data_IF_727006207631
#
_entry.id   IF_727006207631
#
_cell.length_a   1.000
_cell.length_b   1.000
_cell.length_c   1.000
_cell.angle_alpha   90.00
_cell.angle_beta   90.00
_cell.angle_gamma   90.00
#
_symmetry.space_group_name_H-M   'P 1'
#
loop_
_entity.id
_entity.type
_entity.pdbx_description
1 polymer ?
#
# COMPACT_ATOMS: atom_id res chain seq x y z
N UNK A 1 4.29 7.93 27.74
CA UNK A 1 3.79 7.84 26.59
C UNK A 1 3.08 8.97 26.02
N UNK A 2 2.39 10.38 26.61
CA UNK A 2 1.96 11.45 25.84
C UNK A 2 3.15 11.93 25.48
N UNK A 3 4.58 12.91 25.97
CA UNK A 3 5.26 12.84 25.47
C UNK A 3 6.22 12.12 24.50
N UNK A 4 6.05 10.97 23.67
CA UNK A 4 6.41 10.09 22.99
C UNK A 4 5.60 10.82 21.78
N UNK A 5 4.36 10.74 21.95
CA UNK A 5 3.66 11.35 21.02
C UNK A 5 3.59 12.30 20.48
N UNK A 6 3.96 13.43 21.80
CA UNK A 6 3.83 14.71 21.44
C UNK A 6 5.16 15.00 20.58
N UNK A 7 6.30 14.29 20.66
CA UNK A 7 7.63 14.61 20.03
C UNK A 7 7.50 13.73 18.75
N UNK A 8 6.74 12.86 18.50
CA UNK A 8 7.06 12.38 17.34
C UNK A 8 5.80 12.98 16.09
N UNK A 9 4.78 13.14 17.03
CA UNK A 9 4.04 14.63 16.01
C UNK A 9 4.85 15.81 15.62
N UNK A 10 5.60 16.18 16.31
CA UNK A 10 6.68 17.52 16.50
C UNK A 10 7.71 17.15 15.40
N UNK A 11 8.49 15.88 15.23
CA UNK A 11 9.45 15.48 14.92
C UNK A 11 8.73 15.21 12.90
N UNK A 12 7.95 14.17 12.86
CA UNK A 12 7.43 14.16 11.07
C UNK A 12 6.70 15.40 10.95
N UNK A 13 5.78 16.75 12.02
CA UNK A 13 5.22 17.31 11.19
C UNK A 13 6.21 18.61 10.66
N UNK A 14 7.70 18.83 10.98
CA UNK A 14 8.72 19.14 10.26
C UNK A 14 8.83 18.67 8.47
N UNK A 15 8.63 17.69 8.32
CA UNK A 15 8.91 16.53 6.92
C UNK A 15 10.06 15.68 7.68
N UNK A 16 10.33 14.68 6.71
CA UNK A 16 11.25 13.69 6.85
C UNK A 16 12.64 13.43 5.84
N UNK A 17 13.63 13.55 6.48
CA UNK A 17 14.94 13.84 5.97
C UNK A 17 15.18 12.60 5.17
N UNK A 18 15.34 13.02 3.79
CA UNK A 18 15.83 12.13 2.40
C UNK A 18 17.07 11.34 2.93
N UNK A 19 18.07 12.04 3.80
CA UNK A 19 19.18 12.04 4.01
C UNK A 19 19.79 10.94 4.47
N UNK A 20 19.38 10.23 5.30
CA UNK A 20 20.20 8.90 6.51
C UNK A 20 19.56 7.85 5.43
N UNK A 21 21.11 7.80 4.40
CA UNK A 21 21.08 5.93 3.78
C UNK A 21 22.25 5.69 4.76
N UNK A 22 21.95 4.65 5.22
CA UNK A 22 23.11 3.89 6.14
C UNK A 22 24.59 3.42 5.18
N UNK A 23 24.96 3.43 5.85
CA UNK A 23 26.74 3.49 4.97
C UNK A 23 26.25 2.09 5.16
N UNK A 24 26.59 1.15 3.45
CA UNK A 24 26.59 0.20 3.47
C UNK A 24 28.37 -0.50 3.63
N UNK A 25 28.71 -1.84 3.31
CA UNK A 25 29.28 -2.50 2.92
C UNK A 25 29.98 -2.12 1.18
N UNK A 26 29.62 -1.77 0.45
CA UNK A 26 29.87 -1.47 -0.86
C UNK A 26 28.48 -0.72 -1.59
N UNK A 27 28.97 0.13 -2.00
CA UNK A 27 27.88 1.31 -2.79
C UNK A 27 28.04 0.78 -4.21
N UNK A 28 26.83 0.67 -4.80
CA UNK A 28 26.44 -0.29 -6.24
C UNK A 28 25.56 1.27 -6.64
N UNK A 29 25.76 1.77 -7.87
CA UNK A 29 24.87 2.41 -8.63
C UNK A 29 24.21 1.94 -9.65
N UNK A 30 22.94 2.23 -10.32
CA UNK A 30 22.49 1.48 -11.36
C UNK A 30 21.55 2.93 -12.30
N UNK A 31 21.98 2.37 -13.31
CA UNK A 31 20.72 3.22 -14.28
C UNK A 31 20.39 3.12 -15.60
N UNK A 32 19.01 3.03 -15.49
CA UNK A 32 18.40 2.19 -16.88
C UNK A 32 18.64 3.11 -18.12
N UNK A 33 19.07 4.43 -18.05
CA UNK A 33 19.26 5.47 -18.94
C UNK A 33 20.75 5.73 -19.27
N UNK A 34 21.45 5.49 -18.45
CA UNK A 34 23.32 5.71 -18.80
C UNK A 34 24.18 4.76 -18.14
N UNK A 35 23.38 3.82 -18.59
CA UNK A 35 24.15 2.18 -17.21
C UNK A 35 24.43 0.83 -18.15
N UNK A 36 25.35 0.28 -18.28
CA UNK A 36 25.41 -0.76 -18.77
C UNK A 36 25.68 -2.09 -17.99
N UNK A 37 25.35 -3.43 -18.26
CA UNK A 37 25.74 -4.63 -17.75
C UNK A 37 26.73 -5.39 -17.51
N UNK A 38 27.52 -4.48 -18.53
CA UNK A 38 29.03 -4.57 -18.18
C UNK A 38 30.04 -4.16 -17.47
N UNK A 39 29.42 -2.72 -16.99
CA UNK A 39 30.27 -2.21 -15.72
C UNK A 39 30.12 -2.16 -14.35
N UNK A 40 31.19 -2.09 -14.02
CA UNK A 40 31.49 -2.69 -12.45
C UNK A 40 30.23 -2.38 -11.26
N UNK A 41 29.52 -1.58 -11.83
CA UNK A 41 28.20 -0.41 -10.83
C UNK A 41 28.97 0.71 -9.68
N UNK A 42 30.45 1.19 -10.35
CA UNK A 42 30.56 2.44 -9.54
C UNK A 42 29.83 3.99 -9.78
N UNK A 43 30.12 4.99 -9.57
CA UNK A 43 29.12 6.49 -9.52
C UNK A 43 29.25 6.94 -11.45
N UNK A 44 30.69 6.57 -11.74
CA UNK A 44 30.71 6.65 -13.25
C UNK A 44 30.72 5.77 -14.47
N UNK A 45 30.26 4.53 -13.77
CA UNK A 45 30.47 2.99 -14.53
C UNK A 45 29.33 2.38 -14.08
N UNK A 46 28.06 2.94 -13.76
CA UNK A 46 26.59 2.31 -13.17
C UNK A 46 25.94 1.15 -13.71
N UNK A 47 25.64 0.31 -13.21
CA UNK A 47 25.07 -1.20 -13.82
C UNK A 47 23.39 -0.55 -14.76
N UNK A 48 23.15 -1.22 -15.63
CA UNK A 48 21.76 -1.01 -16.39
C UNK A 48 21.05 -1.77 -15.75
N UNK A 49 21.09 -3.13 -15.11
CA UNK A 49 20.06 -4.12 -14.96
C UNK A 49 20.11 -4.07 -13.24
N UNK A 50 19.04 -3.72 -12.56
CA UNK A 50 19.11 -3.62 -11.34
C UNK A 50 19.23 -5.45 -10.45
N UNK A 51 18.22 -6.17 -11.04
CA UNK A 51 18.53 -7.21 -10.71
C UNK A 51 20.38 -7.77 -10.84
N UNK A 52 20.57 -7.58 -11.91
CA UNK A 52 21.95 -8.13 -11.78
C UNK A 52 23.31 -6.89 -11.00
N UNK A 53 22.68 -5.46 -10.88
CA UNK A 53 23.03 -5.02 -9.37
C UNK A 53 23.35 -5.89 -8.18
N UNK A 54 22.00 -6.29 -7.35
CA UNK A 54 21.64 -7.11 -6.54
C UNK A 54 22.19 -7.81 -6.38
N UNK A 55 22.40 -9.06 -7.27
CA UNK A 55 23.49 -10.29 -7.55
C UNK A 55 24.78 -10.04 -7.65
N UNK A 56 25.21 -8.92 -8.51
CA UNK A 56 26.88 -8.78 -7.64
C UNK A 56 27.04 -7.49 -6.47
N UNK A 57 25.84 -7.46 -6.13
CA UNK A 57 25.91 -6.44 -4.29
C UNK A 57 26.20 -7.68 -3.21
N UNK A 58 27.66 -7.45 -2.31
CA UNK A 58 27.61 -7.99 -0.70
C UNK A 58 26.59 -7.95 0.25
N UNK A 59 26.82 -8.54 0.89
CA UNK A 59 25.05 -8.41 2.27
C UNK A 59 25.84 -7.34 2.31
N UNK A 60 25.10 -6.45 2.94
CA UNK A 60 24.97 -5.19 3.79
C UNK A 60 25.37 -3.96 2.59
N UNK A 61 25.33 -4.44 1.48
CA UNK A 61 25.76 -3.29 0.52
C UNK A 61 24.43 -1.76 0.26
N UNK A 62 24.45 -1.11 -0.43
CA UNK A 62 23.58 0.16 -0.50
C UNK A 62 23.55 0.45 -2.40
N UNK A 63 22.61 0.10 -3.00
CA UNK A 63 22.40 0.05 -4.31
C UNK A 63 21.69 1.69 -4.51
N UNK A 64 22.13 2.44 -4.83
CA UNK A 64 21.77 3.64 -5.60
C UNK A 64 20.82 3.44 -7.05
N UNK A 65 20.20 3.70 -6.99
CA UNK A 65 19.36 3.72 -8.21
C UNK A 65 19.09 5.11 -8.72
N UNK A 66 19.28 5.30 -10.13
CA UNK A 66 18.76 6.80 -10.82
C UNK A 66 17.15 6.72 -11.54
N UNK A 67 16.83 7.78 -11.45
CA UNK A 67 15.53 7.75 -12.30
C UNK A 67 15.62 7.27 -13.27
N UNK A 68 14.38 6.71 -13.62
CA UNK A 68 13.82 5.60 -14.66
C UNK A 68 12.73 4.75 -14.65
N UNK A 69 13.02 3.81 -15.65
CA UNK A 69 11.85 2.88 -15.33
C UNK A 69 12.08 1.92 -15.48
N UNK A 70 11.98 0.63 -14.61
CA UNK A 70 12.31 -0.65 -14.32
C UNK A 70 11.94 -1.32 -14.49
N UNK A 71 12.16 -2.45 -15.84
CA UNK A 71 11.04 -3.44 -15.82
C UNK A 71 11.28 -4.72 -15.31
N UNK A 72 12.38 -4.79 -14.43
CA UNK A 72 12.31 -5.99 -13.61
C UNK A 72 13.86 -7.15 -14.65
N UNK A 73 13.97 -8.34 -14.09
CA UNK A 73 15.08 -9.05 -14.23
C UNK A 73 14.69 -9.39 -15.90
N UNK A 74 15.30 -9.09 -16.67
CA UNK A 74 14.99 -9.64 -18.44
C UNK A 74 14.11 -8.74 -18.69
N UNK A 75 13.75 -7.61 -18.34
CA UNK A 75 12.23 -6.99 -18.25
C UNK A 75 11.09 -7.98 -18.32
N UNK A 76 11.03 -8.86 -17.23
CA UNK A 76 9.97 -10.22 -16.92
C UNK A 76 9.46 -9.41 -15.96
N UNK A 77 9.14 -8.25 -15.47
CA UNK A 77 8.31 -7.34 -14.53
C UNK A 77 8.59 -7.53 -12.79
N UNK A 78 9.58 -8.07 -12.40
CA UNK A 78 9.70 -8.53 -11.62
C UNK A 78 11.69 -8.26 -11.03
N UNK A 79 11.83 -8.23 -9.66
CA UNK A 79 13.19 -8.09 -9.05
C UNK A 79 13.27 -8.87 -7.65
N UNK A 80 14.41 -9.72 -7.43
CA UNK A 80 14.29 -10.71 -6.48
C UNK A 80 15.52 -10.44 -5.82
N UNK A 81 15.12 -10.07 -3.91
CA UNK A 81 16.37 -9.65 -2.86
C UNK A 81 16.14 -10.99 -2.41
N UNK A 82 17.52 -11.20 -2.21
CA UNK A 82 17.90 -13.23 -1.46
C UNK A 82 18.89 -12.62 -0.08
N UNK A 83 19.33 -11.42 -0.26
CA UNK A 83 20.26 -10.92 0.78
C UNK A 83 19.94 -9.64 1.66
N UNK A 84 20.22 -9.56 2.56
CA UNK A 84 20.32 -8.13 3.49
C UNK A 84 21.01 -7.07 2.83
N UNK A 85 20.29 -6.10 2.19
CA UNK A 85 20.92 -4.93 1.56
C UNK A 85 20.00 -3.34 1.32
N UNK A 86 20.37 -2.52 0.92
CA UNK A 86 19.79 -1.31 0.78
C UNK A 86 19.58 -1.30 -0.56
N UNK A 87 18.23 -0.79 -1.07
CA UNK A 87 18.16 -0.46 -2.83
C UNK A 87 17.22 1.19 -2.35
N UNK A 88 17.98 1.94 -3.24
CA UNK A 88 17.55 3.55 -2.51
C UNK A 88 17.44 4.51 -4.01
N UNK A 89 16.63 4.92 -3.90
CA UNK A 89 15.95 5.63 -5.70
C UNK A 89 15.86 6.59 -5.04
N UNK A 90 15.14 7.79 -6.37
CA UNK A 90 15.98 9.15 -6.29
C UNK A 90 16.58 9.80 -7.06
N UNK A 91 17.88 9.23 -7.45
CA UNK A 91 18.71 9.95 -7.84
C UNK A 91 18.41 10.51 -8.89
N UNK A 92 19.04 11.25 -9.19
CA UNK A 92 19.50 12.04 -10.66
C UNK A 92 20.41 11.16 -11.54
N UNK A 93 20.47 11.19 -12.91
CA UNK A 93 21.15 10.55 -13.81
C UNK A 93 22.46 9.87 -13.48
N UNK A 94 23.19 10.90 -12.67
CA UNK A 94 24.35 11.50 -12.42
C UNK A 94 25.10 11.24 -11.22
N UNK A 95 23.72 11.04 -10.41
CA UNK A 95 23.49 10.39 -8.86
C UNK A 95 24.09 11.56 -8.18
N UNK A 96 24.73 13.10 -8.44
CA UNK A 96 25.29 14.39 -8.27
C UNK A 96 23.66 14.51 -7.17
N UNK A 97 22.55 14.65 -7.27
CA UNK A 97 21.30 15.09 -6.45
C UNK A 97 20.35 13.75 -5.72
N UNK A 98 19.60 13.73 -4.72
CA UNK A 98 18.89 12.83 -4.49
C UNK A 98 17.46 13.42 -4.18
N UNK A 99 15.95 13.36 -4.90
CA UNK A 99 15.00 13.43 -4.39
C UNK A 99 14.21 12.95 -4.97
N UNK A 100 13.43 11.65 -4.16
CA UNK A 100 12.45 10.76 -4.68
C UNK A 100 11.39 11.36 -5.43
N UNK A 101 10.52 12.66 -4.80
CA UNK A 101 9.49 13.21 -5.16
C UNK A 101 10.12 13.77 -6.94
N UNK A 102 11.10 14.04 -7.54
CA UNK A 102 11.64 14.54 -8.30
C UNK A 102 12.23 13.84 -9.69
N UNK A 103 12.86 12.76 -8.91
CA UNK A 103 13.97 11.78 -9.68
C UNK A 103 13.51 10.86 -9.49
N UNK A 104 12.01 10.10 -10.53
CA UNK A 104 11.24 9.52 -10.33
C UNK A 104 11.52 7.93 -10.55
N UNK A 105 12.22 7.24 -9.71
CA UNK A 105 12.74 5.79 -9.61
C UNK A 105 11.80 4.53 -10.15
N UNK A 106 11.19 4.42 -10.72
CA UNK A 106 9.74 3.54 -11.03
C UNK A 106 10.15 1.67 -11.17
N UNK A 107 9.07 1.11 -10.50
CA UNK A 107 9.53 -0.34 -11.02
C UNK A 107 8.37 -0.55 -11.44
N UNK A 108 8.34 -1.47 -12.43
CA UNK A 108 7.11 -1.73 -12.83
C UNK A 108 7.34 -3.17 -14.06
N UNK A 109 6.18 -3.51 -14.61
CA UNK A 109 6.44 -4.73 -15.51
C UNK A 109 6.41 -3.54 -16.73
N UNK A 110 7.04 -4.82 -18.17
CA UNK A 110 6.72 -4.15 -19.46
C UNK A 110 5.46 -4.68 -19.74
N UNK A 111 4.70 -4.13 -20.83
CA UNK A 111 3.53 -4.00 -21.37
C UNK A 111 3.57 -5.24 -22.24
N UNK A 112 4.15 -6.03 -22.56
CA UNK A 112 4.06 -7.07 -23.41
C UNK A 112 4.65 -8.41 -22.26
N UNK A 113 4.76 -8.29 -21.13
CA UNK A 113 5.11 -9.29 -20.54
C UNK A 113 4.15 -10.53 -19.70
N UNK A 114 4.73 -11.26 -19.84
CA UNK A 114 3.90 -12.58 -19.17
C UNK A 114 4.72 -13.17 -17.93
N UNK A 115 4.17 -12.77 -17.08
CA UNK A 115 5.24 -13.14 -15.64
C UNK A 115 4.51 -14.56 -15.30
N UNK A 116 5.23 -15.78 -15.30
CA UNK A 116 5.21 -16.80 -15.45
C UNK A 116 5.12 -17.46 -14.31
N UNK A 117 5.53 -16.96 -13.58
CA UNK A 117 6.05 -17.81 -12.30
C UNK A 117 5.08 -16.87 -10.65
N UNK A 118 4.21 -18.19 -10.54
CA UNK A 118 3.96 -17.68 -8.91
C UNK A 118 3.34 -16.64 -8.54
N UNK A 119 3.06 -16.26 -7.07
CA UNK A 119 2.50 -15.37 -6.19
C UNK A 119 4.03 -14.15 -5.95
N UNK A 120 4.33 -14.02 -7.04
CA UNK A 120 5.57 -12.85 -6.87
C UNK A 120 5.10 -10.97 -7.28
N UNK A 121 5.70 -10.18 -5.92
CA UNK A 121 5.75 -9.04 -6.76
C UNK A 121 6.62 -8.68 -7.77
N UNK A 122 6.48 -7.15 -7.82
CA UNK A 122 7.14 -6.61 -8.73
C UNK A 122 8.66 -6.42 -7.91
N UNK A 123 8.59 -6.80 -6.85
CA UNK A 123 10.03 -6.67 -6.24
C UNK A 123 9.66 -8.20 -4.97
N UNK A 124 9.89 -8.62 -5.31
CA UNK A 124 10.24 -10.04 -4.29
C UNK A 124 11.05 -10.43 -3.27
N UNK A 125 11.09 -10.32 -2.24
CA UNK A 125 11.53 -10.29 -1.06
C UNK A 125 12.19 -11.49 -0.16
N UNK A 126 13.06 -12.13 0.09
CA UNK A 126 13.02 -13.60 0.24
C UNK A 126 14.44 -13.85 1.11
N UNK A 127 14.57 -13.73 2.25
CA UNK A 127 15.80 -13.67 3.14
C UNK A 127 15.64 -14.69 4.38
N UNK A 128 16.73 -14.92 4.74
CA UNK A 128 16.46 -15.86 6.24
C UNK A 128 17.72 -15.97 6.81
N UNK A 129 18.17 -16.18 8.28
CA UNK A 129 19.33 -16.46 8.67
C UNK A 129 19.77 -15.60 9.56
N UNK A 130 18.89 -14.33 9.61
CA UNK A 130 20.01 -13.20 10.01
C UNK A 130 18.81 -12.51 10.81
N UNK A 131 18.18 -12.34 11.81
CA UNK A 131 17.50 -11.14 12.88
C UNK A 131 17.90 -10.34 12.96
N UNK A 132 19.35 -10.15 13.04
CA UNK A 132 19.36 -8.22 12.72
C UNK A 132 19.96 -7.56 11.29
N UNK A 133 19.80 -8.73 10.33
CA UNK A 133 20.17 -8.36 9.48
C UNK A 133 19.01 -6.97 8.68
N UNK A 134 19.07 -6.07 7.94
CA UNK A 134 18.57 -4.76 7.74
C UNK A 134 17.97 -4.91 5.93
N UNK A 135 17.32 -4.70 5.59
CA UNK A 135 16.99 -4.40 4.34
C UNK A 135 15.72 -2.95 4.87
N UNK A 136 16.68 -1.99 3.43
CA UNK A 136 15.77 -0.85 3.20
C UNK A 136 15.23 -1.06 1.95
N UNK A 137 14.25 -0.17 1.87
CA UNK A 137 13.62 0.59 0.62
C UNK A 137 13.17 1.57 0.50
N UNK A 138 13.80 2.65 -0.17
CA UNK A 138 13.41 3.96 -0.06
C UNK A 138 13.62 5.06 -0.97
N UNK A 139 12.24 5.61 -1.72
CA UNK A 139 12.35 6.72 -2.61
C UNK A 139 11.88 6.04 -3.56
N UNK A 140 11.27 4.64 -3.89
CA UNK A 140 10.99 3.64 -5.21
C UNK A 140 9.43 3.76 -5.54
N UNK A 141 8.77 4.23 -6.62
CA UNK A 141 7.86 4.27 -6.85
C UNK A 141 7.32 2.57 -7.70
N UNK A 142 6.30 2.18 -7.21
CA UNK A 142 5.62 1.08 -7.79
C UNK A 142 4.64 1.10 -8.49
N UNK A 143 4.18 1.22 -9.67
CA UNK A 143 3.35 1.33 -10.51
C UNK A 143 2.89 -0.15 -11.57
N UNK A 144 2.31 -0.46 -11.44
CA UNK A 144 1.58 -1.59 -12.50
C UNK A 144 1.45 -1.18 -14.09
N UNK A 145 1.86 0.31 -14.45
CA UNK A 145 2.15 1.02 -15.37
C UNK A 145 0.40 0.67 -16.49
N UNK A 146 0.79 0.31 -17.57
CA UNK A 146 -0.50 -0.22 -18.61
C UNK A 146 -1.43 -1.32 -18.83
N UNK A 147 -0.50 -2.23 -17.84
CA UNK A 147 -0.98 -3.70 -17.56
C UNK A 147 -1.92 -3.62 -16.30
N UNK A 148 -2.17 -2.34 -15.67
CA UNK A 148 -3.17 -2.37 -15.16
C UNK A 148 -4.37 -2.02 -15.34
N UNK A 149 -4.64 -2.50 -16.06
CA UNK A 149 -6.10 -2.35 -16.64
C UNK A 149 -7.45 -3.08 -16.34
N UNK A 150 -8.09 -2.47 -15.65
CA UNK A 150 -9.35 -2.86 -15.01
C UNK A 150 -10.39 -3.02 -15.63
N UNK A 151 -11.55 -3.87 -15.71
CA UNK A 151 -12.75 -3.51 -16.49
C UNK A 151 -13.93 -3.49 -15.47
N UNK A 152 -14.95 -3.06 -16.08
CA UNK A 152 -16.17 -2.56 -15.53
C UNK A 152 -16.77 -4.25 -15.07
N UNK A 153 -17.58 -4.06 -14.16
CA UNK A 153 -18.33 -5.52 -13.49
C UNK A 153 -19.39 -6.09 -14.66
N UNK A 154 -19.24 -7.02 -15.36
CA UNK A 154 -20.23 -7.32 -16.31
C UNK A 154 -21.62 -7.43 -15.90
N UNK A 155 -21.78 -7.54 -14.73
CA UNK A 155 -23.44 -7.80 -14.08
C UNK A 155 -23.83 -6.54 -14.25
N UNK A 156 -23.61 -5.36 -13.90
CA UNK A 156 -24.03 -4.01 -14.75
C UNK A 156 -24.06 -3.54 -15.80
N UNK A 157 -24.09 -4.41 -16.70
CA UNK A 157 -24.19 -4.64 -18.00
C UNK A 157 -23.60 -5.85 -18.87
N UNK A 158 -24.25 -6.93 -18.47
CA UNK A 158 -24.17 -8.27 -19.23
C UNK A 158 -23.58 -8.16 -20.70
N UNK A 159 -23.81 -6.92 -21.03
CA UNK A 159 -23.67 -7.38 -22.85
C UNK A 159 -22.70 -6.19 -22.91
N UNK A 160 -21.66 -5.84 -22.11
CA UNK A 160 -21.08 -4.76 -22.09
C UNK A 160 -19.67 -5.55 -22.38
N UNK A 161 -18.93 -5.54 -23.57
CA UNK A 161 -17.84 -6.40 -23.59
C UNK A 161 -16.62 -5.64 -22.61
N UNK A 162 -16.50 -6.84 -22.25
CA UNK A 162 -14.94 -6.86 -21.50
C UNK A 162 -13.59 -5.58 -22.24
N UNK A 163 -12.98 -4.75 -21.52
CA UNK A 163 -12.18 -4.11 -22.35
C UNK A 163 -10.68 -4.86 -22.72
N UNK A 164 -9.98 -4.87 -23.56
CA UNK A 164 -8.83 -5.16 -23.91
C UNK A 164 -7.83 -5.96 -22.84
N UNK A 165 -7.67 -7.39 -22.94
CA UNK A 165 -6.87 -7.61 -21.54
C UNK A 165 -7.70 -7.77 -20.13
N UNK A 166 -8.63 -7.61 -20.02
CA UNK A 166 -9.65 -8.27 -19.25
C UNK A 166 -10.10 -9.45 -19.11
N UNK A 167 -10.23 -10.19 -18.08
CA UNK A 167 -10.55 -11.48 -17.80
C UNK A 167 -11.83 -11.31 -17.42
N UNK A 168 -12.86 -12.26 -17.73
CA UNK A 168 -14.42 -12.71 -17.46
C UNK A 168 -14.32 -13.76 -17.03
N UNK A 169 -15.28 -14.06 -15.73
CA UNK A 169 -15.47 -15.27 -15.35
C UNK A 169 -16.67 -15.49 -14.38
N UNK A 170 -16.80 -16.10 -13.72
CA UNK A 170 -16.79 -16.31 -11.83
C UNK A 170 -16.58 -16.60 -11.43
N UNK A 171 -17.07 -16.00 -10.24
CA UNK A 171 -16.38 -16.32 -8.82
C UNK A 171 -17.11 -17.04 -7.79
N UNK A 172 -16.46 -17.92 -6.97
CA UNK A 172 -17.38 -18.19 -5.70
C UNK A 172 -17.01 -17.58 -4.34
N UNK A 173 -18.03 -16.76 -3.74
CA UNK A 173 -17.39 -15.79 -2.49
C UNK A 173 -18.62 -16.04 -1.84
N UNK A 174 -17.95 -16.83 -0.41
CA UNK A 174 -19.68 -17.13 0.28
C UNK A 174 -19.97 -18.63 0.26
N UNK A 175 -19.95 -19.31 -0.97
CA UNK A 175 -20.58 -20.27 -1.72
C UNK A 175 -21.22 -19.87 -2.76
N UNK A 176 -21.36 -18.76 -2.97
CA UNK A 176 -22.22 -18.21 -4.20
C UNK A 176 -21.56 -18.14 -5.14
N UNK A 177 -21.91 -18.17 -6.71
CA UNK A 177 -21.34 -18.24 -7.72
C UNK A 177 -21.50 -16.78 -8.53
N UNK A 178 -20.81 -16.25 -8.30
CA UNK A 178 -21.17 -14.51 -9.16
C UNK A 178 -20.30 -14.20 -10.27
N UNK A 179 -21.24 -13.94 -11.25
CA UNK A 179 -20.90 -13.60 -12.36
C UNK A 179 -19.84 -11.85 -12.52
N UNK A 180 -18.60 -12.45 -12.95
CA UNK A 180 -17.47 -11.12 -12.41
C UNK A 180 -16.88 -10.90 -14.06
N UNK A 181 -16.29 -9.81 -14.04
CA UNK A 181 -15.22 -9.74 -14.54
C UNK A 181 -13.80 -9.66 -13.67
N UNK A 182 -13.52 -10.72 -13.81
CA UNK A 182 -12.46 -10.73 -13.17
C UNK A 182 -10.87 -9.91 -13.70
N UNK A 183 -10.32 -9.03 -12.75
CA UNK A 183 -9.75 -7.79 -13.58
C UNK A 183 -8.26 -8.91 -13.22
N UNK A 184 -8.15 -9.30 -14.22
CA UNK A 184 -6.44 -9.17 -14.69
C UNK A 184 -5.59 -8.59 -15.44
N UNK A 185 -4.46 -8.00 -15.05
CA UNK A 185 -3.82 -7.21 -15.98
C UNK A 185 -3.75 -7.79 -17.44
N UNK A 186 -3.34 -7.58 -18.55
CA UNK A 186 -3.21 -8.08 -19.60
C UNK A 186 -2.11 -8.46 -19.75
N UNK A 187 -1.89 -9.85 -19.86
CA UNK A 187 -0.11 -10.74 -20.06
C UNK A 187 0.14 -11.22 -18.89
N UNK A 188 -0.63 -10.61 -18.07
CA UNK A 188 0.22 -11.27 -16.71
C UNK A 188 -0.84 -11.73 -15.40
N UNK A 189 -0.67 -13.28 -15.23
CA UNK A 189 -1.93 -14.01 -14.46
C UNK A 189 -1.18 -14.01 -13.23
N UNK A 190 0.48 -13.58 -12.66
CA UNK A 190 0.78 -13.99 -11.68
C UNK A 190 1.77 -12.83 -10.69
N UNK A 191 1.84 -12.09 -11.37
CA UNK A 191 2.21 -10.92 -10.34
C UNK A 191 1.70 -9.81 -9.72
N UNK A 192 0.69 -10.32 -8.96
CA UNK A 192 -0.57 -9.52 -8.68
C UNK A 192 0.11 -8.29 -7.17
N UNK A 193 1.26 -8.67 -6.58
CA UNK A 193 1.52 -7.43 -5.88
C UNK A 193 2.60 -6.99 -5.88
N UNK A 194 2.80 -5.30 -5.83
CA UNK A 194 4.18 -4.74 -6.02
C UNK A 194 4.98 -4.86 -5.17
N UNK A 195 5.15 -5.48 -3.65
CA UNK A 195 6.11 -6.10 -2.96
C UNK A 195 5.34 -7.32 -2.17
N UNK A 196 6.11 -8.63 -2.40
CA UNK A 196 5.50 -9.61 -1.38
C UNK A 196 7.19 -10.32 -1.41
N UNK A 197 6.59 -11.41 -0.21
CA UNK A 197 7.93 -12.01 0.03
C UNK A 197 7.92 -12.28 1.64
N UNK A 198 8.94 -13.01 2.34
CA UNK A 198 8.95 -13.32 3.64
C UNK A 198 10.72 -13.32 4.20
N UNK A 199 10.54 -12.50 5.65
CA UNK A 199 11.83 -12.10 5.41
C UNK A 199 12.04 -12.46 7.64
N UNK A 200 13.08 -12.72 7.38
CA UNK A 200 13.83 -12.27 8.91
C UNK A 200 14.86 -11.55 9.24
N UNK A 201 14.36 -10.75 9.95
CA UNK A 201 15.48 -9.55 10.37
C UNK A 201 14.32 -8.12 10.09
N UNK A 202 14.76 -6.80 10.17
CA UNK A 202 14.37 -5.82 10.08
C UNK A 202 14.20 -4.95 8.57
N UNK A 203 12.97 -5.21 7.89
CA UNK A 203 12.51 -4.38 6.92
C UNK A 203 12.37 -3.03 7.12
N UNK A 204 12.96 -1.59 6.11
CA UNK A 204 12.45 -0.63 6.41
C UNK A 204 11.79 0.20 4.58
N UNK A 205 10.46 0.04 4.72
CA UNK A 205 9.89 0.60 3.43
C UNK A 205 9.83 1.98 3.68
N UNK A 206 10.12 3.41 3.24
CA UNK A 206 9.83 4.37 3.18
C UNK A 206 9.91 5.46 1.66
N UNK A 207 9.71 6.66 2.13
CA UNK A 207 9.60 7.74 0.89
C UNK A 207 8.82 6.68 -0.57
N UNK A 208 8.04 5.53 -0.32
CA UNK A 208 7.61 4.79 -1.62
C UNK A 208 6.30 5.53 -2.40
N UNK A 209 6.08 5.36 -3.36
CA UNK A 209 4.48 5.32 -3.99
C UNK A 209 4.53 4.24 -4.40
N UNK A 210 2.82 3.72 -3.57
CA UNK A 210 2.24 2.23 -4.64
C UNK A 210 1.27 2.70 -4.83
N UNK A 211 1.31 2.75 -6.47
CA UNK A 211 0.09 3.10 -7.11
C UNK A 211 -0.75 2.12 -8.05
N UNK A 212 -1.39 1.82 -8.16
CA UNK A 212 -2.90 1.33 -9.40
C UNK A 212 -2.44 0.11 -9.21
N UNK A 213 -1.94 -0.61 -7.91
CA UNK A 213 -1.53 -1.83 -7.81
C UNK A 213 -2.96 -3.00 -8.16
N UNK A 214 -3.20 -4.34 -8.77
CA UNK A 214 -3.77 -5.36 -8.69
C UNK A 214 -4.26 -5.97 -7.55
N UNK A 215 -3.25 -6.59 -6.79
CA UNK A 215 -3.58 -7.42 -5.46
C UNK A 215 -3.59 -6.41 -4.22
N UNK A 216 -2.12 -7.23 -3.79
CA UNK A 216 -1.83 -6.15 -2.33
C UNK A 216 -0.43 -5.30 -2.81
N UNK A 217 -0.27 -4.34 -1.99
CA UNK A 217 0.24 -3.26 -2.77
C UNK A 217 1.57 -3.66 -2.43
N UNK A 218 1.83 -4.54 -0.73
CA UNK A 218 2.48 -4.81 -0.11
C UNK A 218 2.37 -6.35 0.60
N UNK A 219 2.48 -7.62 0.39
CA UNK A 219 1.82 -8.56 0.79
C UNK A 219 3.25 -9.32 1.48
N UNK A 220 3.57 -9.45 2.67
CA UNK A 220 4.60 -10.30 3.48
C UNK A 220 4.73 -11.12 4.87
N UNK A 221 5.27 -11.96 5.06
CA UNK A 221 5.42 -12.54 6.33
C UNK A 221 6.86 -11.96 7.08
N UNK A 222 6.32 -11.72 7.84
CA UNK A 222 7.77 -11.41 9.31
C UNK A 222 7.65 -12.89 9.80
N UNK A 223 9.21 -13.51 9.65
CA UNK A 223 9.79 -14.66 10.28
C UNK A 223 10.62 -13.94 11.55
N UNK A 224 10.13 -13.37 12.27
CA UNK A 224 10.93 -12.89 13.33
C UNK A 224 12.01 -11.30 12.87
N UNK A 225 11.82 -10.52 13.38
CA UNK A 225 11.92 -8.92 13.10
C UNK A 225 11.18 -7.59 13.32
N UNK A 226 11.49 -6.56 13.11
CA UNK A 226 10.53 -5.56 12.83
C UNK A 226 10.57 -5.07 11.69
N UNK A 227 9.57 -4.91 11.15
CA UNK A 227 8.91 -4.17 9.83
C UNK A 227 8.55 -2.49 10.52
N UNK A 228 9.37 -1.89 9.49
CA UNK A 228 9.08 0.22 9.71
C UNK A 228 8.57 0.26 8.19
N UNK A 229 7.19 0.45 8.23
CA UNK A 229 6.79 1.01 7.11
C UNK A 229 6.15 2.08 7.45
N UNK A 230 7.14 3.73 6.44
CA UNK A 230 6.45 4.66 6.85
C UNK A 230 6.64 5.76 5.63
N UNK A 231 6.17 6.58 5.73
CA UNK A 231 6.15 7.80 4.63
C UNK A 231 5.96 7.62 3.13
N UNK A 232 4.97 6.40 3.28
CA UNK A 232 4.97 5.94 1.85
C UNK A 232 3.11 6.69 1.26
N UNK A 233 3.16 6.78 0.35
CA UNK A 233 1.68 6.82 -0.36
C UNK A 233 1.57 5.75 -1.31
N UNK A 234 0.26 5.37 -0.55
CA UNK A 234 -0.35 3.86 -1.15
C UNK A 234 -1.78 4.79 -1.67
N UNK A 235 -1.92 4.39 -3.14
CA UNK A 235 -3.20 4.95 -3.97
C UNK A 235 -3.90 4.23 -4.80
N UNK A 236 -4.61 3.75 -4.71
CA UNK A 236 -5.61 3.04 -5.70
C UNK A 236 -5.13 1.81 -6.14
N UNK A 237 -4.86 1.29 -4.46
CA UNK A 237 -4.44 -0.32 -4.34
C UNK A 237 -5.68 -1.42 -4.18
N UNK A 238 -5.46 -2.33 -4.49
CA UNK A 238 -6.67 -3.20 -4.10
C UNK A 238 -6.50 -4.34 -3.21
N UNK A 239 -7.45 -4.99 -2.73
CA UNK A 239 -7.18 -5.78 -1.68
C UNK A 239 -6.94 -5.68 -0.73
N UNK A 240 -5.75 -4.76 -0.25
CA UNK A 240 -5.08 -4.22 1.07
C UNK A 240 -4.13 -3.66 0.47
N UNK A 241 -3.35 -2.06 0.74
CA UNK A 241 -2.46 -1.50 0.51
C UNK A 241 -1.23 -2.51 1.12
N UNK A 242 -1.57 -2.66 2.56
CA UNK A 242 -0.37 -3.57 3.25
C UNK A 242 -1.10 -4.71 3.99
N UNK A 243 -0.32 -5.89 3.26
CA UNK A 243 -0.40 -7.02 3.90
C UNK A 243 0.60 -7.61 5.20
N UNK A 244 0.71 -7.87 6.22
CA UNK A 244 1.69 -8.34 7.04
C UNK A 244 0.97 -9.30 8.08
N UNK A 245 1.60 -10.43 7.63
CA UNK A 245 1.35 -11.87 9.43
C UNK A 245 3.12 -12.16 9.40
N UNK A 246 3.10 -12.87 11.00
CA UNK A 246 3.77 -12.82 11.19
C UNK A 246 4.13 -14.20 11.09
N UNK A 247 5.16 -14.90 11.54
CA UNK A 247 5.33 -16.76 10.99
C UNK A 247 4.42 -17.22 12.26
N UNK A 248 4.25 -18.26 12.39
CA UNK A 248 3.47 -19.27 13.62
C UNK A 248 4.49 -20.09 14.45
N UNK A 249 6.05 -19.90 14.19
CA UNK A 249 7.03 -20.27 14.93
C UNK A 249 6.95 -19.72 16.11
N UNK A 250 7.19 -20.73 17.26
CA UNK A 250 7.16 -20.00 19.09
C UNK A 250 8.53 -19.75 18.74
N UNK A 251 9.09 -18.69 19.68
CA UNK A 251 8.87 -17.92 19.78
C UNK A 251 8.55 -16.64 19.00
N UNK A 252 7.53 -16.38 18.62
CA UNK A 252 7.48 -15.34 17.49
C UNK A 252 7.55 -13.72 17.97
N UNK A 253 8.69 -13.32 17.56
CA UNK A 253 8.85 -11.78 17.70
C UNK A 253 9.56 -11.14 16.53
N UNK A 254 7.92 -11.53 15.73
CA UNK A 254 7.37 -10.25 14.45
C UNK A 254 6.66 -8.98 15.24
N UNK A 255 7.09 -8.19 14.58
CA UNK A 255 6.23 -6.75 14.63
C UNK A 255 6.38 -5.63 13.78
N UNK A 256 5.34 -5.17 13.77
CA UNK A 256 5.40 -3.56 12.45
C UNK A 256 4.85 -2.63 12.99
N UNK A 257 5.63 -1.66 12.94
CA UNK A 257 4.86 -0.02 13.04
C UNK A 257 4.71 0.09 11.27
N UNK A 258 3.42 0.50 11.30
CA UNK A 258 2.86 1.32 10.03
C UNK A 258 2.17 2.36 10.56
N UNK A 259 3.04 3.92 9.80
CA UNK A 259 3.09 5.18 10.78
C UNK A 259 3.56 5.95 9.33
N UNK A 260 2.92 7.51 9.62
CA UNK A 260 3.12 8.51 8.70
C UNK A 260 2.59 7.72 7.32
N UNK A 261 1.83 7.34 6.20
CA UNK A 261 1.55 7.14 5.29
C UNK A 261 -0.01 7.44 4.79
N UNK A 262 0.02 8.14 3.86
CA UNK A 262 -1.42 7.93 3.28
C UNK A 262 -1.82 6.91 2.60
N UNK A 263 -2.98 6.38 3.21
CA UNK A 263 -3.45 5.15 2.03
C UNK A 263 -4.65 6.00 1.68
N UNK A 264 -4.94 5.76 0.58
CA UNK A 264 -6.37 6.32 -0.30
C UNK A 264 -7.14 5.46 -1.63
N UNK A 265 -8.25 5.32 -1.44
CA UNK A 265 -8.54 4.40 -2.14
C UNK A 265 -8.49 2.60 -2.84
N UNK A 266 -8.42 2.50 -1.67
CA UNK A 266 -8.45 0.78 -1.17
C UNK A 266 -9.25 0.00 -1.71
N UNK A 267 -9.51 -0.70 -2.67
CA UNK A 267 -10.75 -1.26 -3.56
C UNK A 267 -10.85 -2.56 -3.18
N UNK A 268 -11.99 -3.51 -3.16
CA UNK A 268 -12.35 -4.65 -3.01
C UNK A 268 -12.04 -5.58 -4.10
N UNK A 269 -11.93 -6.51 -3.90
CA UNK A 269 -11.68 -7.69 -4.62
C UNK A 269 -12.78 -7.99 -6.22
N UNK A 270 -14.13 -7.96 -4.89
CA UNK A 270 -15.24 -8.13 -5.56
C UNK A 270 -16.27 -6.76 -4.91
N UNK A 271 -17.39 -6.82 -5.06
CA UNK A 271 -18.69 -5.70 -4.82
C UNK A 271 -18.77 -6.52 -3.57
N UNK A 272 -18.99 -7.56 -3.29
CA UNK A 272 -19.19 -7.75 -1.48
C UNK A 272 -18.46 -7.22 -0.61
N UNK A 273 -19.26 -6.90 0.44
CA UNK A 273 -19.00 -5.93 1.00
C UNK A 273 -17.59 -6.48 2.22
N UNK A 274 -16.95 -7.85 2.42
CA UNK A 274 -16.35 -8.31 2.87
C UNK A 274 -15.44 -9.38 1.79
N UNK A 275 -15.17 -8.59 0.78
CA UNK A 275 -14.23 -9.14 0.20
C UNK A 275 -13.10 -8.20 -0.15
N UNK A 276 -11.80 -8.22 0.98
CA UNK A 276 -10.98 -7.29 1.48
C UNK A 276 -11.20 -5.57 0.73
N UNK A 277 -10.33 -4.62 0.85
CA UNK A 277 -10.76 -3.83 0.30
C UNK A 277 -10.24 -2.73 1.73
N UNK A 278 -9.06 -2.84 2.46
CA UNK A 278 -8.97 -2.82 3.50
C UNK A 278 -7.14 -1.81 3.32
N UNK A 279 -7.07 -0.81 4.10
CA UNK A 279 -6.09 0.35 3.85
C UNK A 279 -4.89 -0.97 4.42
N UNK A 280 -5.16 -1.35 5.81
CA UNK A 280 -4.01 -2.15 6.38
C UNK A 280 -3.97 -3.14 7.48
N UNK A 281 -3.78 -4.11 7.13
CA UNK A 281 -4.15 -5.50 7.30
C UNK A 281 -2.98 -6.41 8.27
N UNK A 282 -3.50 -6.58 9.35
CA UNK A 282 -2.55 -7.49 9.83
C UNK A 282 -2.93 -8.40 10.37
N UNK A 283 -2.50 -9.96 9.98
CA UNK A 283 -2.76 -10.89 10.50
C UNK A 283 -2.25 -11.59 11.68
N UNK A 284 -2.41 -13.09 11.66
CA UNK A 284 -1.90 -13.71 12.85
C UNK A 284 -0.21 -13.25 13.41
N UNK A 285 0.15 -13.64 14.43
CA UNK A 285 0.99 -13.86 14.66
C UNK A 285 2.21 -12.48 15.08
N UNK A 286 1.74 -11.23 14.20
CA UNK A 286 2.77 -10.13 14.58
C UNK A 286 1.69 -8.63 15.78
N UNK A 287 2.98 -8.67 16.43
CA UNK A 287 2.27 -7.06 17.04
C UNK A 287 2.50 -6.05 16.15
N UNK A 288 1.58 -4.84 16.12
CA UNK A 288 1.27 -3.69 15.44
C UNK A 288 1.32 -2.66 16.34
N UNK A 289 1.92 -1.86 15.61
CA UNK A 289 1.50 -0.13 15.97
C UNK A 289 1.16 0.72 14.57
N UNK A 290 0.49 0.96 14.69
CA UNK A 290 -0.35 1.92 13.79
C UNK A 290 -0.60 3.40 14.00
N UNK A 291 -0.14 4.62 13.59
CA UNK A 291 0.09 5.59 13.98
C UNK A 291 0.28 6.93 12.67
N UNK A 292 -0.44 8.20 13.25
CA UNK A 292 -0.06 8.97 12.48
C UNK A 292 -0.46 8.87 10.59
N UNK A 293 -0.76 7.83 10.82
CA UNK A 293 -1.88 7.96 9.39
C UNK A 293 -2.89 8.57 8.99
N UNK A 294 -2.82 8.65 7.10
CA UNK A 294 -4.29 9.38 7.03
C UNK A 294 -4.69 7.63 6.15
N UNK A 295 -6.10 7.18 6.66
CA UNK A 295 -6.60 6.09 5.91
C UNK A 295 -7.97 6.77 5.28
N UNK A 296 -8.10 6.91 4.20
CA UNK A 296 -9.18 7.16 3.92
C UNK A 296 -10.24 6.30 2.35
N UNK A 297 -11.11 6.85 2.21
CA UNK A 297 -11.67 6.07 0.89
C UNK A 297 -11.30 4.54 0.73
N UNK A 298 -11.66 3.45 2.02
CA UNK A 298 -11.38 2.56 1.55
C UNK A 298 -12.32 1.51 1.43
N UNK A 299 -12.96 1.30 0.16
CA UNK A 299 -14.08 0.21 -0.13
C UNK A 299 -14.64 -1.21 1.20
N UNK A 300 -13.84 -1.12 1.81
CA UNK A 300 -14.23 -2.18 2.88
C UNK A 300 -14.27 -1.44 4.39
N UNK A 301 -12.71 -1.19 4.67
CA UNK A 301 -12.61 -0.49 5.89
C UNK A 301 -11.30 -0.42 6.17
N UNK A 302 -10.79 0.86 6.75
CA UNK A 302 -9.11 1.45 6.92
C UNK A 302 -8.55 -0.24 7.76
N UNK A 303 -8.88 -0.48 8.71
CA UNK A 303 -8.03 -1.22 9.65
C UNK A 303 -8.76 -2.58 9.58
N UNK A 304 -8.00 -3.86 8.79
CA UNK A 304 -8.54 -5.14 9.42
C UNK A 304 -7.58 -5.94 10.64
N UNK A 305 -8.50 -6.33 11.53
CA UNK A 305 -8.60 -7.11 12.34
C UNK A 305 -9.42 -8.62 12.65
N UNK A 306 -10.03 -8.73 11.54
CA UNK A 306 -11.05 -9.74 10.89
C UNK A 306 -10.83 -11.05 11.14
N UNK A 307 -9.39 -11.03 10.94
CA UNK A 307 -8.56 -12.52 10.66
C UNK A 307 -8.48 -13.40 11.76
N UNK A 308 -9.24 -14.13 12.24
CA UNK A 308 -9.15 -15.15 13.41
C UNK A 308 -7.80 -15.92 13.02
N UNK A 309 -6.73 -16.23 13.88
CA UNK A 309 -6.32 -17.35 13.93
C UNK A 309 -6.92 -18.25 14.49
N UNK A 310 -6.70 -19.84 14.07
CA UNK A 310 -7.27 -20.77 15.01
C UNK A 310 -6.75 -20.74 15.91
N UNK A 311 -5.30 -20.49 16.06
CA UNK A 311 -4.78 -20.46 17.43
C UNK A 311 -5.21 -19.30 18.06
N UNK A 312 -6.45 -19.27 18.59
CA UNK A 312 -6.56 -18.23 19.82
C UNK A 312 -5.79 -18.13 20.57
N UNK A 313 -4.81 -18.73 21.40
CA UNK A 313 -3.92 -19.16 22.31
C UNK A 313 -2.58 -18.11 22.27
N UNK A 314 -2.57 -18.08 21.26
CA UNK A 314 -1.10 -17.27 20.54
C UNK A 314 -1.80 -15.77 19.89
N UNK A 315 -2.70 -15.42 19.49
CA UNK A 315 -4.07 -14.15 19.44
C UNK A 315 -4.36 -13.18 20.55
N UNK A 316 -4.40 -14.13 21.67
CA UNK A 316 -4.60 -13.37 22.44
C UNK A 316 -3.57 -12.42 23.47
N UNK A 317 -2.21 -13.15 22.88
CA UNK A 317 -0.48 -12.19 23.66
C UNK A 317 0.04 -11.19 22.85
N UNK A 318 -1.17 -10.90 21.48
CA UNK A 318 -0.83 -9.96 20.39
C UNK A 318 -1.19 -8.47 21.00
N UNK A 319 -0.11 -7.47 20.58
CA UNK A 319 -0.45 -6.43 21.01
C UNK A 319 -0.94 -5.67 19.95
N UNK A 320 -1.56 -4.71 20.01
CA UNK A 320 -2.15 -4.08 18.75
C UNK A 320 -2.27 -2.66 19.23
N UNK A 321 -1.96 -1.64 18.82
CA UNK A 321 -1.82 0.05 19.23
C UNK A 321 -2.23 0.63 18.00
N UNK A 322 -3.37 1.29 18.12
CA UNK A 322 -3.61 2.33 16.62
C UNK A 322 -4.16 3.82 17.44
N UNK A 323 -2.87 4.80 17.37
CA UNK A 323 -3.53 6.56 17.89
C UNK A 323 -2.92 7.20 16.77
N UNK A 324 -3.21 8.24 17.06
CA UNK A 324 -3.37 9.73 16.37
C UNK A 324 -3.30 9.45 14.74
N UNK A 325 -4.37 8.66 14.55
CA UNK A 325 -4.42 8.26 12.59
C UNK A 325 -5.52 8.95 12.18
N UNK A 326 -5.66 10.04 10.79
CA UNK A 326 -6.89 10.33 10.54
C UNK A 326 -7.68 9.34 9.73
N UNK A 327 -8.81 9.62 9.71
CA UNK A 327 -9.75 8.78 8.99
C UNK A 327 -10.90 9.48 7.91
N UNK A 328 -11.32 8.91 6.49
CA UNK A 328 -12.41 9.89 6.49
C UNK A 328 -12.76 8.59 4.88
N UNK A 329 -14.17 8.78 4.88
CA UNK A 329 -14.67 7.85 3.94
C UNK A 329 -14.56 6.02 3.58
N UNK A 330 -14.00 5.62 4.59
CA UNK A 330 -14.39 4.42 4.71
C UNK A 330 -15.36 3.79 4.96
N UNK A 331 -15.96 3.18 3.44
CA UNK A 331 -17.40 2.71 3.50
C UNK A 331 -17.98 2.39 4.56
N UNK A 332 -17.82 0.89 5.46
CA UNK A 332 -18.20 0.15 6.55
C UNK A 332 -17.90 0.58 7.91
N UNK A 333 -16.69 1.14 8.06
CA UNK A 333 -16.33 1.48 9.24
C UNK A 333 -14.66 1.85 9.16
N UNK A 334 -13.84 2.40 10.08
CA UNK A 334 -12.75 2.27 10.54
C UNK A 334 -11.31 1.47 10.43
N UNK A 335 -12.40 0.51 11.52
CA UNK A 335 -11.91 -0.84 11.77
C UNK A 335 -13.12 -2.14 11.66
N UNK A 336 -12.58 -3.30 11.08
CA UNK A 336 -13.18 -4.32 11.41
C UNK A 336 -12.39 -5.55 12.45
N UNK A 337 -13.74 -5.95 13.09
CA UNK A 337 -13.14 -7.11 14.07
C UNK A 337 -13.92 -8.07 13.70
N UNK A 338 -13.75 -9.21 14.26
CA UNK A 338 -14.08 -10.56 14.23
C UNK A 338 -15.01 -10.66 15.24
N UNK A 339 -16.12 -11.23 14.96
CA UNK A 339 -17.19 -11.90 15.56
C UNK A 339 -17.33 -13.04 15.92
N UNK A 340 -18.19 -13.38 17.41
CA UNK A 340 -18.39 -14.85 18.06
C UNK A 340 -18.86 -15.67 16.75
N UNK A 341 -20.29 -15.06 15.87
CA UNK A 341 -20.98 -15.64 15.45
C UNK A 341 -21.01 -15.74 13.80
N UNK A 342 -19.66 -15.25 13.37
CA UNK A 342 -18.91 -15.47 11.77
C UNK A 342 -19.20 -13.93 11.54
N UNK A 343 -20.35 -13.19 11.52
CA UNK A 343 -20.78 -11.99 11.27
C UNK A 343 -19.55 -11.13 11.87
N UNK A 344 -18.91 -9.91 11.14
CA UNK A 344 -17.74 -9.01 11.27
C UNK A 344 -18.56 -7.69 11.94
N UNK A 345 -17.70 -6.95 13.07
CA UNK A 345 -18.68 -5.94 13.76
C UNK A 345 -17.21 -4.96 13.11
N UNK A 346 -18.30 -3.42 12.49
CA UNK A 346 -17.25 -2.33 12.24
C UNK A 346 -17.50 -1.39 13.41
N UNK A 347 -16.31 -0.89 13.47
CA UNK A 347 -16.24 0.16 14.16
C UNK A 347 -15.60 1.77 13.71
N UNK A 348 -16.24 2.85 13.88
CA UNK A 348 -15.39 4.14 13.44
C UNK A 348 -14.64 4.53 14.73
N UNK A 349 -13.81 5.44 13.91
CA UNK A 349 -12.72 5.41 15.34
C UNK A 349 -13.13 6.21 16.40
N UNK A 350 -13.94 7.30 16.26
CA UNK A 350 -14.66 7.70 17.40
C UNK A 350 -14.87 6.87 18.94
N UNK A 351 -14.96 5.36 18.48
CA UNK A 351 -15.46 4.38 19.34
C UNK A 351 -14.17 3.39 19.42
N UNK A 352 -12.96 3.55 19.10
CA UNK A 352 -11.77 2.83 19.39
C UNK A 352 -11.89 2.84 20.94
N UNK A 353 -12.06 3.74 21.82
CA UNK A 353 -11.73 3.38 23.25
C UNK A 353 -12.48 1.79 23.59
N UNK A 354 -13.95 1.46 22.59
CA UNK A 354 -14.71 0.36 23.36
C UNK A 354 -14.11 -1.12 22.70
N UNK A 355 -12.62 -0.98 21.97
CA UNK A 355 -12.51 -1.96 21.31
C UNK A 355 -11.69 -2.82 21.87
N UNK A 356 -11.76 -3.73 22.82
CA UNK A 356 -11.02 -4.43 23.73
C UNK A 356 -9.46 -4.50 23.05
N UNK A 357 -9.50 -5.19 21.61
CA UNK A 357 -8.41 -5.49 21.42
C UNK A 357 -7.53 -4.55 20.94
N UNK A 358 -7.72 -3.57 21.18
CA UNK A 358 -6.57 -2.24 20.95
C UNK A 358 -5.83 -2.32 22.40
N UNK A 359 -4.92 -2.19 22.57
CA UNK A 359 -3.88 -1.97 23.83
C UNK A 359 -3.62 -0.29 23.94
N UNK A 360 -3.76 0.28 22.88
CA UNK A 360 -3.74 1.59 23.27
C UNK A 360 -4.38 2.41 21.98
N UNK A 361 -4.84 3.27 22.19
CA UNK A 361 -6.00 3.61 20.70
C UNK A 361 -6.36 5.14 20.86
N UNK A 362 -5.85 5.73 21.81
CA UNK A 362 -5.85 7.43 21.74
C UNK A 362 -5.56 8.60 19.93
N UNK A 363 -6.64 9.49 20.06
CA UNK A 363 -6.60 10.31 19.29
C UNK A 363 -6.76 9.84 18.03
N UNK A 364 -7.25 8.95 17.49
CA UNK A 364 -7.62 8.76 16.79
C UNK A 364 -9.03 9.60 16.20
N UNK A 365 -9.18 9.86 14.78
CA UNK A 365 -10.68 10.94 14.73
C UNK A 365 -10.56 10.79 13.09
N UNK A 366 -12.06 11.31 12.91
CA UNK A 366 -12.56 11.59 11.56
C UNK A 366 -11.72 13.25 11.09
N UNK A 367 -11.05 13.33 9.81
CA UNK A 367 -11.01 14.40 9.31
C UNK A 367 -12.52 15.67 9.63
N UNK A 368 -12.34 16.83 10.02
CA UNK A 368 -12.47 17.83 10.25
C UNK A 368 -12.88 18.35 9.00
N UNK A 369 -13.99 19.32 8.47
CA UNK A 369 -14.56 20.51 7.61
C UNK A 369 -13.51 20.96 6.61
N UNK A 370 -12.61 21.59 7.34
CA UNK A 370 -11.69 22.30 6.90
C UNK A 370 -9.98 21.16 6.44
N UNK A 371 -9.91 20.41 6.97
CA UNK A 371 -8.96 19.30 6.78
C UNK A 371 -9.60 18.70 5.37
N UNK A 372 -10.86 18.46 5.21
CA UNK A 372 -12.21 17.50 3.97
C UNK A 372 -11.63 18.93 2.91
N UNK A 373 -12.22 19.73 3.11
CA UNK A 373 -11.55 20.65 1.95
C UNK A 373 -9.68 20.86 1.46
N UNK A 374 -9.40 20.63 2.15
CA UNK A 374 -7.50 20.71 2.03
C UNK A 374 -7.22 19.63 1.21
N UNK A 375 -7.51 18.58 1.74
CA UNK A 375 -7.06 17.24 1.23
C UNK A 375 -7.69 17.34 -0.18
N UNK A 376 -9.51 17.67 -0.24
CA UNK A 376 -9.72 17.04 -1.54
C UNK A 376 -9.68 18.04 -2.73
N UNK A 377 -8.76 18.66 -2.31
CA UNK A 377 -7.71 19.60 -3.58
C UNK A 377 -6.41 18.79 -3.50
N UNK A 378 -6.08 18.19 -2.98
CA UNK A 378 -4.98 17.04 -3.26
C UNK A 378 -5.11 16.08 -3.57
N UNK A 379 -6.65 15.49 -3.79
CA UNK A 379 -7.15 14.02 -4.09
C UNK A 379 -7.24 14.68 -5.86
N UNK A 380 -7.42 13.30 -6.91
CA UNK A 380 -8.29 13.87 -8.06
C UNK A 380 -9.94 14.10 -8.16
N UNK A 381 -10.51 15.04 -8.11
CA UNK A 381 -11.34 15.31 -8.11
C UNK A 381 -12.49 14.50 -8.54
N UNK A 382 -11.87 14.39 -10.02
CA UNK A 382 -13.00 13.03 -10.78
C UNK A 382 -13.04 11.82 -10.11
N UNK A 383 -11.53 10.93 -9.65
CA UNK A 383 -11.38 9.96 -9.07
C UNK A 383 -12.38 9.99 -7.93
N UNK A 384 -12.16 10.88 -6.61
CA UNK A 384 -12.74 10.55 -5.55
C UNK A 384 -14.53 10.68 -5.57
N UNK A 385 -14.94 11.73 -6.78
CA UNK A 385 -15.92 11.88 -7.11
C UNK A 385 -16.47 10.30 -7.38
N UNK A 386 -15.73 9.83 -8.42
CA UNK A 386 -16.35 8.35 -8.76
C UNK A 386 -16.31 7.35 -7.47
N UNK A 387 -15.27 7.39 -6.75
CA UNK A 387 -15.19 6.71 -5.83
C UNK A 387 -16.46 6.64 -4.86
N UNK A 388 -16.95 7.96 -4.53
CA UNK A 388 -17.77 8.24 -3.26
C UNK A 388 -19.30 7.87 -4.36
N UNK A 389 -19.39 7.94 -5.65
CA UNK A 389 -20.67 7.62 -6.02
C UNK A 389 -20.98 6.49 -6.38
N UNK A 390 -20.01 5.51 -6.27
CA UNK A 390 -20.11 4.04 -6.44
C UNK A 390 -20.37 3.52 -4.55
N UNK A 391 -19.50 3.91 -3.67
CA UNK A 391 -19.62 3.49 -2.35
C UNK A 391 -20.77 4.20 -2.10
N UNK A 392 -21.23 5.19 -1.98
CA UNK A 392 -22.56 6.13 -0.92
C UNK A 392 -23.57 5.58 -1.85
N UNK A 393 -24.07 5.02 -3.07
CA UNK A 393 -25.25 3.99 -4.34
C UNK A 393 -25.69 3.09 -3.57
N UNK A 394 -25.21 2.44 -2.52
CA UNK A 394 -25.69 0.65 -1.73
C UNK A 394 -26.61 1.09 -0.51
N UNK A 395 -27.62 1.04 -0.91
CA UNK A 395 -28.69 1.44 0.64
C UNK A 395 -28.36 0.60 1.73
N UNK A 396 -27.17 0.04 1.42
CA UNK A 396 -26.31 -0.76 3.19
C UNK A 396 -25.75 0.39 3.59
N UNK A 397 -24.47 0.54 2.92
CA UNK A 397 -23.77 1.30 3.41
C UNK A 397 -24.27 3.09 3.66
N UNK A 398 -24.87 3.38 3.14
CA UNK A 398 -25.24 4.70 2.90
C UNK A 398 -26.09 5.32 4.52
N UNK A 399 -24.69 6.13 5.15
CA UNK A 399 -25.20 6.59 6.58
C UNK A 399 -24.82 8.30 6.31
N UNK A 400 -26.39 9.04 6.56
CA UNK A 400 -26.52 10.62 6.43
C UNK A 400 -25.34 11.02 7.27
N UNK A 401 -24.92 10.17 8.19
CA UNK A 401 -23.79 10.74 9.10
C UNK A 401 -22.39 10.71 8.93
N UNK A 402 -22.00 9.85 7.95
CA UNK A 402 -20.89 9.67 7.56
C UNK A 402 -20.08 10.09 6.65
N UNK A 403 -18.62 10.05 7.06
CA UNK A 403 -17.55 11.21 6.49
C UNK A 403 -17.90 11.54 5.13
N UNK A 404 -18.32 10.20 4.43
CA UNK A 404 -18.66 10.54 2.63
C UNK A 404 -19.27 11.46 2.21
N UNK A 405 -20.43 11.53 3.06
CA UNK A 405 -21.16 13.04 2.90
C UNK A 405 -20.49 14.48 3.19
N UNK A 406 -19.48 14.37 4.18
CA UNK A 406 -18.73 15.46 4.38
C UNK A 406 -18.04 15.83 2.26
N UNK A 407 -17.77 14.77 1.70
CA UNK A 407 -16.58 14.29 0.71
C UNK A 407 -18.20 15.03 -0.18
N UNK A 408 -18.78 14.41 -0.16
CA UNK A 408 -20.47 15.17 -1.32
C UNK A 408 -20.38 16.29 -1.41
N UNK A 409 -20.67 16.90 -0.03
CA UNK A 409 -20.76 18.39 0.41
C UNK A 409 -19.88 19.44 -0.14
N UNK A 410 -18.63 18.87 -0.26
CA UNK A 410 -17.27 19.35 -0.59
C UNK A 410 -17.32 19.35 -2.06
N UNK A 411 -17.76 18.89 -2.72
CA UNK A 411 -17.65 18.16 -3.98
C UNK A 411 -18.77 18.90 -5.11
N UNK A 412 -20.01 19.27 -4.30
CA UNK A 412 -21.22 19.48 -5.02
C UNK A 412 -21.98 18.50 -5.03
N UNK A 413 -21.93 17.14 -4.49
CA UNK A 413 -22.61 16.16 -4.90
C UNK A 413 -24.24 15.79 -3.81
N UNK A 414 -25.19 15.39 -4.82
CA UNK A 414 -26.40 14.77 -3.64
C UNK A 414 -25.79 14.13 -2.57
N UNK A 415 -26.11 14.76 -1.48
CA UNK A 415 -25.85 14.21 0.10
C UNK A 415 -26.97 12.99 0.39
N UNK A 416 -28.44 12.64 -0.68
CA UNK A 416 -29.31 11.52 -0.38
C UNK A 416 -28.32 9.99 -1.23
N UNK A 417 -27.40 10.54 -1.83
CA UNK A 417 -26.40 9.01 -2.16
C UNK A 417 -27.40 8.01 -3.53
N UNK A 418 -28.09 9.18 -4.23
CA UNK A 418 -28.83 8.49 -5.49
C UNK A 418 -28.12 8.73 -7.22
N UNK A 419 -26.79 9.26 -6.76
CA UNK A 419 -26.61 9.65 -7.89
C UNK A 419 -25.56 8.31 -8.33
N UNK A 420 -26.24 7.54 -9.04
CA UNK A 420 -25.35 6.70 -9.73
C UNK A 420 -24.16 7.09 -10.82
N UNK A 421 -23.22 7.72 -10.18
CA UNK A 421 -21.60 7.82 -10.36
C UNK A 421 -21.79 6.11 -11.84
N UNK A 422 -21.86 6.23 -12.53
CA UNK A 422 -21.28 4.48 -13.60
C UNK A 422 -19.94 4.81 -13.66
N UNK A 423 -18.83 4.95 -12.63
CA UNK A 423 -16.95 5.02 -13.13
C UNK A 423 -16.99 3.28 -12.48
N UNK A 424 -17.50 2.73 -13.95
CA UNK A 424 -16.27 1.16 -13.33
C UNK A 424 -15.27 1.60 -12.10
N UNK A 425 -15.45 0.81 -10.97
CA UNK A 425 -15.01 0.81 -9.84
C UNK A 425 -13.60 0.62 -10.40
N UNK A 426 -12.82 -0.16 -10.94
CA UNK A 426 -11.55 -0.63 -11.53
C UNK A 426 -11.68 0.02 -12.75
N UNK A 427 -12.52 1.14 -13.74
CA UNK A 427 -11.91 1.44 -15.07
C UNK A 427 -11.01 2.70 -15.14
N UNK A 428 -10.85 3.17 -14.09
CA UNK A 428 -9.97 4.37 -14.05
C UNK A 428 -8.76 4.47 -12.82
N UNK A 429 -7.55 4.30 -13.72
CA UNK A 429 -6.69 4.40 -12.59
C UNK A 429 -6.34 5.93 -12.28
N UNK A 430 -5.80 6.06 -11.24
CA UNK A 430 -5.66 7.19 -10.41
C UNK A 430 -4.40 7.72 -11.07
N UNK A 431 -4.62 9.26 -11.40
CA UNK A 431 -3.52 10.11 -12.35
C UNK A 431 -2.18 9.51 -11.52
N UNK A 432 -1.05 9.54 -12.15
CA UNK A 432 0.60 9.54 -11.61
C UNK A 432 1.08 10.59 -11.19
N UNK A 433 0.76 11.76 -11.54
CA UNK A 433 1.20 12.57 -10.85
C UNK A 433 0.68 13.25 -9.25
N UNK A 434 -0.98 13.16 -9.54
CA UNK A 434 -1.85 13.00 -8.57
C UNK A 434 -0.93 12.64 -7.15
N UNK A 435 -0.69 11.32 -7.21
CA UNK A 435 -0.04 10.45 -6.42
C UNK A 435 1.16 11.13 -5.13
N UNK A 436 1.78 12.04 -6.19
CA UNK A 436 2.77 12.68 -5.14
C UNK A 436 2.74 14.31 -4.37
N UNK A 437 1.27 14.70 -5.31
CA UNK A 437 0.33 15.95 -4.27
C UNK A 437 0.25 15.40 -2.84
N UNK A 438 -0.29 14.07 -2.79
CA UNK A 438 -0.71 13.58 -1.14
C UNK A 438 0.32 13.70 0.18
N UNK A 439 2.00 13.73 -0.50
CA UNK A 439 2.66 14.45 0.77
C UNK A 439 2.27 15.47 1.14
N UNK A 440 2.53 15.87 2.14
CA UNK A 440 2.48 17.04 2.91
C UNK A 440 0.94 17.50 3.23
N UNK A 441 -0.32 16.74 2.52
CA UNK A 441 -1.47 16.55 2.08
C UNK A 441 -2.18 17.25 3.54
N UNK A 442 -1.41 16.81 4.67
CA UNK A 442 -2.43 16.88 6.28
C UNK A 442 -0.83 17.09 6.92
N UNK A 443 -0.82 18.24 7.35
CA UNK A 443 1.04 18.59 8.25
C UNK A 443 0.51 17.44 9.44
N UNK A 444 1.81 17.01 9.67
CA UNK A 444 1.70 15.68 10.65
C UNK A 444 1.20 14.66 11.06
N UNK A 445 0.21 14.46 9.75
CA UNK A 445 -0.47 13.23 9.42
C UNK A 445 -0.32 12.91 8.14
N UNK A 446 -0.24 11.72 8.15
CA UNK A 446 -0.15 10.76 6.68
C UNK A 446 1.88 11.19 6.07
N UNK A 447 1.58 10.91 5.04
CA UNK A 447 2.88 11.04 4.13
C UNK A 447 3.44 12.59 4.25
N UNK A 448 4.36 12.56 4.70
CA UNK A 448 5.13 13.95 4.82
C UNK A 448 5.82 14.40 3.95
N UNK A 449 6.30 15.82 3.61
CA UNK A 449 6.98 15.93 2.71
C UNK A 449 8.68 15.37 2.57
N UNK A 450 9.55 15.08 1.47
CA UNK A 450 10.77 14.71 2.16
C UNK A 450 11.58 15.58 1.61
N UNK A 451 12.75 16.17 3.02
CA UNK A 451 13.83 17.01 2.47
C UNK A 451 15.54 16.27 2.38
#
# INVERSE_FOLDING_TARGET
MSDIKELTRKQFAQGIAASEIPKGTKTLYVSVNGGSNRNNGSQSSPIKDLQKAINNAPQGAVICVAQGNYLGSLDQGWVKVNKYLSIVGGYSDDFSQRDPLKFRTMMRPGVEQEITSGNQGVLDIRVEGKRNGMILIDGIIFDRGQINAYSAPLYDNPSAAAPEGCETGRIVVAGESLRRTLMQPVGTTRAFQLISGEAEGNITIRNCVFLNGYHFAIEMICKGGHFDVYNNVFVANRMAACEVRGGLVQPNTSSIAFHNNTVLFTWCRTEQIYDMGYAFRYMTGIDADVYNNIFGCSSCSALDRSYANPNKSLETKRVTSAWNNLFFGNRNGDMILPSSDGECTFVFAKNFEYVEQLAFHEDNRELNEAEVKTISKKIDAPYLKGFIGITGSQTSSFNPNSSLNTFRAALGMNMQGTETVRVSMYGNRYPFDKAFELFGAVKGYGAQDIK
#
